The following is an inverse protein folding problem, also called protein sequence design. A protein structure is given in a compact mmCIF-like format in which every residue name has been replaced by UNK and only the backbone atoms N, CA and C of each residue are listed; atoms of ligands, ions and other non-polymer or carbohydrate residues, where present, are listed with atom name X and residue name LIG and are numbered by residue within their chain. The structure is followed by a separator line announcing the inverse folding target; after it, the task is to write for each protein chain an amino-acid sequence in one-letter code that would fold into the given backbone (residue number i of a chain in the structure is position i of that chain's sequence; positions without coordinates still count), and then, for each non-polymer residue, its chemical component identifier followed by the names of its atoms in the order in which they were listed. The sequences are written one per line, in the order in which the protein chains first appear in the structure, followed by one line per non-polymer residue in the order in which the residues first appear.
data_IF_235624882066
#
_entry.id   IF_235624882066
#
_cell.length_a   1.000
_cell.length_b   1.000
_cell.length_c   1.000
_cell.angle_alpha   90.00
_cell.angle_beta   90.00
_cell.angle_gamma   90.00
#
_symmetry.space_group_name_H-M   'P 1'
#
loop_
_entity.id
_entity.type
_entity.pdbx_description
1 polymer ?
#
# COMPACT_ATOMS: atom_id res chain seq x y z
N UNK A 1 13.79 16.62 -32.95
CA UNK A 1 13.46 15.20 -32.11
C UNK A 1 15.13 15.02 -30.83
N UNK A 2 16.01 15.32 -31.94
CA UNK A 2 17.38 14.98 -30.37
C UNK A 2 17.36 15.86 -29.21
N UNK A 3 16.81 17.21 -29.48
CA UNK A 3 16.95 18.40 -28.14
C UNK A 3 16.06 18.20 -27.66
N UNK A 4 14.56 17.58 -28.05
CA UNK A 4 13.62 17.07 -27.15
C UNK A 4 13.90 15.22 -26.42
N UNK A 5 14.57 14.82 -26.99
CA UNK A 5 14.93 14.01 -26.22
C UNK A 5 16.34 13.97 -25.31
N UNK A 6 17.42 14.86 -25.37
CA UNK A 6 18.13 15.40 -24.51
C UNK A 6 17.58 16.03 -23.19
N UNK A 7 16.70 16.66 -23.17
CA UNK A 7 16.13 17.35 -21.93
C UNK A 7 14.88 16.86 -21.39
N UNK A 8 14.26 15.61 -22.36
CA UNK A 8 13.50 14.48 -21.43
C UNK A 8 14.41 13.84 -20.35
N UNK A 9 15.19 13.49 -20.91
CA UNK A 9 16.55 12.47 -20.51
C UNK A 9 17.36 13.19 -18.99
N UNK A 10 17.73 14.47 -19.17
CA UNK A 10 17.84 15.40 -18.16
C UNK A 10 17.13 15.82 -17.46
N UNK A 11 15.77 15.77 -17.45
CA UNK A 11 15.18 15.94 -16.54
C UNK A 11 14.84 15.28 -15.25
N UNK A 12 14.33 13.43 -16.30
CA UNK A 12 14.01 12.64 -15.80
C UNK A 12 15.70 12.04 -14.66
N UNK A 13 16.80 12.09 -15.76
CA UNK A 13 17.85 12.33 -13.98
C UNK A 13 17.82 13.17 -13.20
N UNK A 14 17.65 14.14 -13.35
CA UNK A 14 17.07 14.85 -12.58
C UNK A 14 16.64 14.80 -11.20
N UNK A 15 15.13 14.53 -11.77
CA UNK A 15 14.04 13.21 -10.38
C UNK A 15 14.35 12.49 -10.07
N UNK A 16 15.21 11.45 -10.44
CA UNK A 16 16.02 10.29 -9.90
C UNK A 16 16.98 10.90 -8.74
N UNK A 17 17.79 12.02 -8.95
CA UNK A 17 18.64 11.72 -8.51
C UNK A 17 17.70 12.70 -6.82
N UNK A 18 17.02 13.54 -6.95
CA UNK A 18 16.14 14.12 -6.19
C UNK A 18 15.07 13.25 -5.36
N UNK A 19 14.33 12.20 -5.45
CA UNK A 19 14.26 10.95 -5.25
C UNK A 19 14.86 10.05 -4.24
N UNK A 20 16.27 9.90 -5.10
CA UNK A 20 17.17 9.11 -4.38
C UNK A 20 17.23 9.99 -2.71
N UNK A 21 17.87 10.99 -3.09
CA UNK A 21 18.06 12.33 -2.05
C UNK A 21 17.36 12.24 -0.94
N UNK A 22 15.89 12.09 -1.41
CA UNK A 22 14.90 11.67 -0.03
C UNK A 22 15.03 10.41 0.90
N UNK A 23 15.64 8.98 0.40
CA UNK A 23 15.31 8.48 0.26
C UNK A 23 16.70 7.73 1.36
N UNK A 24 18.06 8.74 0.83
CA UNK A 24 19.39 8.91 1.77
C UNK A 24 18.89 9.66 2.95
N UNK A 25 18.20 10.85 2.61
CA UNK A 25 17.72 11.75 3.96
C UNK A 25 16.50 10.83 4.67
N UNK A 26 15.99 10.20 4.13
CA UNK A 26 15.12 9.31 4.91
C UNK A 26 15.45 8.36 6.06
N UNK A 27 16.53 7.67 5.29
CA UNK A 27 17.65 6.63 5.72
C UNK A 27 18.70 7.19 7.34
N UNK A 28 19.05 8.54 7.58
CA UNK A 28 20.08 9.37 7.77
C UNK A 28 18.78 9.35 9.57
N UNK A 29 17.81 9.31 9.16
CA UNK A 29 17.01 9.65 10.78
C UNK A 29 16.77 8.17 11.40
N UNK A 30 17.06 7.11 11.30
CA UNK A 30 17.01 5.99 12.04
C UNK A 30 18.31 5.95 12.24
N UNK A 31 19.57 5.80 11.32
CA UNK A 31 20.99 5.72 11.57
C UNK A 31 21.59 6.63 12.97
N UNK A 32 21.19 8.06 12.83
CA UNK A 32 21.91 9.02 13.45
C UNK A 32 21.10 8.88 15.01
N UNK A 33 20.20 8.41 14.88
CA UNK A 33 19.26 8.34 16.46
C UNK A 33 18.31 7.16 16.56
N UNK A 34 19.48 6.96 17.40
CA UNK A 34 18.93 5.07 17.89
C UNK A 34 17.61 5.21 18.45
N UNK A 35 17.37 6.42 19.42
CA UNK A 35 16.22 6.67 20.48
C UNK A 35 15.08 6.66 19.66
N UNK A 36 15.43 6.40 18.32
CA UNK A 36 14.27 6.62 17.29
C UNK A 36 13.94 5.32 16.98
N UNK A 37 14.69 4.39 16.57
CA UNK A 37 14.80 3.04 16.84
C UNK A 37 13.91 2.33 17.62
N UNK A 38 14.54 2.42 19.34
CA UNK A 38 13.82 1.77 20.64
C UNK A 38 12.44 2.39 20.50
N UNK A 39 12.14 3.60 20.23
CA UNK A 39 11.04 4.57 20.24
C UNK A 39 9.79 3.58 19.20
N UNK A 40 10.34 3.63 17.88
CA UNK A 40 9.54 3.05 16.76
C UNK A 40 8.96 1.46 17.45
N UNK A 41 9.93 0.70 17.83
CA UNK A 41 9.49 -0.83 18.05
C UNK A 41 8.36 -0.59 18.70
N UNK A 42 8.86 0.01 20.12
CA UNK A 42 8.06 0.41 21.00
C UNK A 42 6.40 0.37 20.62
N UNK A 43 6.45 1.39 19.79
CA UNK A 43 4.87 1.89 19.69
C UNK A 43 4.28 1.32 18.35
N UNK A 44 5.26 0.25 17.54
CA UNK A 44 4.82 -0.65 16.48
C UNK A 44 4.39 -1.95 16.84
N UNK A 45 4.57 -2.44 18.41
CA UNK A 45 4.59 -3.58 18.94
C UNK A 45 3.46 -3.90 18.80
N UNK A 46 2.21 -3.35 19.04
CA UNK A 46 0.58 -4.23 19.15
C UNK A 46 0.32 -3.92 17.94
N UNK A 47 0.80 -3.32 16.93
CA UNK A 47 0.13 -3.18 15.33
C UNK A 47 1.21 -4.19 14.62
N UNK A 48 2.63 -4.79 15.00
CA UNK A 48 3.04 -5.52 14.50
C UNK A 48 2.30 -6.85 15.43
N UNK A 49 2.20 -7.37 15.98
CA UNK A 49 1.53 -8.58 16.77
C UNK A 49 0.10 -8.36 15.94
N UNK A 50 -0.78 -7.59 15.61
CA UNK A 50 -2.10 -7.47 14.82
C UNK A 50 -1.76 -7.34 13.47
N UNK A 51 -0.74 -7.21 12.88
CA UNK A 51 -0.35 -7.54 11.56
C UNK A 51 -0.22 -9.09 11.53
N UNK A 52 1.19 -9.71 12.35
CA UNK A 52 1.42 -11.08 12.37
C UNK A 52 -0.14 -12.13 12.06
N UNK A 53 -0.99 -11.75 12.80
CA UNK A 53 -2.44 -12.63 13.25
C UNK A 53 -3.36 -11.95 12.08
N UNK A 54 -3.03 -10.91 11.25
CA UNK A 54 -4.17 -10.48 10.39
C UNK A 54 -3.23 -11.20 8.53
N UNK A 55 -2.14 -11.44 9.22
CA UNK A 55 -1.30 -11.85 7.50
C UNK A 55 -1.91 -13.34 7.76
N UNK A 56 -1.91 -14.36 8.93
CA UNK A 56 -2.15 -15.60 9.32
C UNK A 56 -3.64 -16.12 8.80
N UNK A 57 -4.81 -14.94 8.57
CA UNK A 57 -6.10 -15.72 8.95
C UNK A 57 -6.33 -15.38 7.25
N UNK A 58 -5.38 -13.82 6.56
CA UNK A 58 -5.60 -13.50 5.35
C UNK A 58 -5.33 -14.92 3.96
N UNK A 59 -3.79 -15.88 4.69
CA UNK A 59 -3.24 -16.68 3.91
C UNK A 59 -4.49 -17.65 4.30
N UNK A 60 -4.97 -18.31 5.21
CA UNK A 60 -6.16 -19.36 5.27
C UNK A 60 -7.16 -18.97 4.75
N UNK A 61 -7.76 -17.78 4.54
CA UNK A 61 -9.27 -17.54 4.04
C UNK A 61 -8.83 -17.30 2.45
N UNK A 62 -7.48 -17.43 2.16
CA UNK A 62 -7.26 -17.09 0.44
C UNK A 62 -7.00 -18.73 0.19
N UNK A 63 -6.26 -19.26 1.01
CA UNK A 63 -6.11 -20.55 0.35
C UNK A 63 -7.19 -21.81 0.69
N UNK A 64 -8.57 -21.52 1.15
CA UNK A 64 -9.57 -21.74 1.02
C UNK A 64 -10.06 -21.28 0.02
N UNK A 65 -10.70 -20.40 -0.46
CA UNK A 65 -10.64 -19.79 -1.17
C UNK A 65 -10.37 -20.38 -2.65
N UNK A 66 -8.90 -20.56 -2.86
CA UNK A 66 -8.46 -21.24 -4.10
C UNK A 66 -8.87 -22.87 -4.03
N UNK A 67 -8.82 -23.27 -2.77
CA UNK A 67 -9.35 -25.06 -2.93
C UNK A 67 -10.50 -25.01 -3.58
N UNK A 68 -11.72 -24.07 -3.21
CA UNK A 68 -12.92 -23.91 -3.45
C UNK A 68 -13.12 -23.40 -4.62
N UNK A 69 -12.27 -22.89 -5.81
CA UNK A 69 -12.05 -22.38 -7.39
C UNK A 69 -11.32 -23.68 -7.86
N UNK A 70 -10.69 -24.46 -7.32
CA UNK A 70 -9.95 -25.36 -8.13
C UNK A 70 -10.75 -26.66 -7.78
N UNK A 71 -11.32 -27.23 -9.85
CA UNK A 71 -11.63 -28.11 -9.88
C UNK A 71 -11.62 -29.56 -9.03
N UNK A 72 -12.25 -30.88 -8.37
CA UNK A 72 -11.52 -31.80 -8.52
C UNK A 72 -11.55 -32.41 -9.46
N UNK A 73 -10.39 -33.42 -9.84
CA UNK A 73 -9.78 -34.17 -11.15
C UNK A 73 -11.06 -34.56 -11.86
N UNK A 74 -11.42 -34.84 -12.87
CA UNK A 74 -12.34 -35.50 -13.35
C UNK A 74 -12.57 -36.93 -13.45
N UNK A 75 -11.45 -38.11 -13.03
CA UNK A 75 -11.79 -39.22 -13.12
C UNK A 75 -13.19 -39.81 -11.79
N UNK A 76 -13.42 -39.01 -11.43
CA UNK A 76 -14.68 -39.70 -10.52
C UNK A 76 -15.42 -39.08 -10.81
N UNK A 77 -16.19 -38.65 -11.91
CA UNK A 77 -17.47 -38.24 -12.67
C UNK A 77 -18.76 -39.03 -13.35
N UNK A 78 -17.91 -40.52 -13.38
CA UNK A 78 -18.86 -41.58 -13.87
C UNK A 78 -19.78 -42.15 -13.09
N UNK A 79 -19.69 -42.12 -11.77
CA UNK A 79 -20.76 -42.90 -11.03
C UNK A 79 -20.73 -41.66 -9.76
N UNK A 80 -21.90 -41.54 -9.81
CA UNK A 80 -23.03 -41.63 -8.52
C UNK A 80 -23.59 -39.82 -8.65
N UNK A 81 -25.08 -39.89 -9.08
CA UNK A 81 -25.81 -39.25 -8.77
C UNK A 81 -26.09 -38.56 -7.38
N UNK A 82 -26.00 -39.21 -6.21
CA UNK A 82 -25.59 -39.55 -5.07
C UNK A 82 -24.87 -38.18 -4.93
N UNK A 83 -23.66 -38.49 -5.16
CA UNK A 83 -22.25 -37.62 -5.17
C UNK A 83 -22.91 -36.14 -5.73
N UNK A 84 -23.32 -36.07 -6.37
CA UNK A 84 -23.43 -34.47 -6.89
C UNK A 84 -24.45 -33.76 -6.46
N UNK A 85 -25.30 -34.78 -5.62
CA UNK A 85 -25.96 -33.69 -4.25
C UNK A 85 -25.86 -33.54 -3.10
N UNK A 86 -24.68 -34.17 -2.15
CA UNK A 86 -23.69 -34.28 -1.56
C UNK A 86 -22.98 -33.09 -2.19
N UNK A 87 -22.28 -33.07 -2.93
CA UNK A 87 -21.26 -31.61 -3.51
C UNK A 87 -21.84 -30.56 -3.65
N UNK A 88 -23.71 -30.39 -4.19
CA UNK A 88 -24.24 -29.60 -4.27
C UNK A 88 -24.72 -28.63 -2.44
N UNK A 89 -25.11 -29.12 -1.92
CA UNK A 89 -24.93 -29.22 -0.18
C UNK A 89 -23.44 -28.97 0.31
N UNK A 90 -22.56 -29.58 -0.51
CA UNK A 90 -21.62 -29.07 0.67
C UNK A 90 -20.87 -28.08 0.01
N UNK A 91 -20.96 -27.58 -1.26
CA UNK A 91 -20.68 -26.28 -2.06
C UNK A 91 -21.29 -25.18 -1.67
N UNK A 92 -22.80 -25.29 -0.96
CA UNK A 92 -23.74 -24.30 -0.32
C UNK A 92 -22.87 -24.22 1.30
N UNK A 93 -22.90 -25.19 1.55
CA UNK A 93 -21.91 -25.22 3.53
C UNK A 93 -21.07 -24.49 3.04
N UNK A 94 -20.48 -24.58 2.46
CA UNK A 94 -18.65 -24.38 2.04
C UNK A 94 -18.71 -22.96 1.77
N UNK A 95 -19.40 -22.26 0.67
CA UNK A 95 -19.56 -21.26 0.54
C UNK A 95 -20.42 -20.02 1.27
N UNK A 96 -21.32 -20.72 2.30
CA UNK A 96 -21.80 -19.96 3.46
C UNK A 96 -20.70 -19.84 4.44
N UNK A 97 -19.78 -20.98 4.93
CA UNK A 97 -18.34 -20.59 5.92
C UNK A 97 -17.49 -19.86 5.25
N UNK A 98 -17.18 -19.86 3.90
CA UNK A 98 -16.10 -18.80 3.27
C UNK A 98 -16.42 -17.73 3.09
N UNK A 99 -17.86 -17.08 3.16
CA UNK A 99 -18.09 -15.88 3.18
C UNK A 99 -18.16 -15.12 4.31
N UNK A 100 -18.59 -16.06 5.59
CA UNK A 100 -17.99 -15.27 6.96
C UNK A 100 -17.06 -14.85 7.34
N UNK A 101 -15.75 -16.55 6.78
CA UNK A 101 -14.40 -16.16 6.67
C UNK A 101 -13.83 -14.26 6.36
N UNK A 102 -14.24 -14.29 5.03
CA UNK A 102 -14.25 -12.91 4.52
C UNK A 102 -14.50 -11.88 5.52
N UNK A 103 -16.43 -12.00 6.28
CA UNK A 103 -16.55 -10.95 6.55
C UNK A 103 -15.95 -10.77 8.20
N UNK A 104 -15.35 -11.84 8.44
CA UNK A 104 -14.51 -11.50 10.04
C UNK A 104 -12.75 -10.96 9.47
N UNK A 105 -12.59 -11.51 7.83
CA UNK A 105 -11.26 -10.66 7.78
C UNK A 105 -11.55 -9.12 7.80
N UNK A 106 -12.57 -9.05 6.51
CA UNK A 106 -12.71 -7.30 6.91
C UNK A 106 -13.38 -6.65 7.84
N UNK A 107 -14.07 -7.22 8.89
CA UNK A 107 -14.35 -6.37 10.52
C UNK A 107 -12.87 -6.43 11.12
N UNK A 108 -12.31 -7.15 10.95
CA UNK A 108 -10.64 -7.39 11.46
C UNK A 108 -9.50 -6.34 10.70
N UNK A 109 -9.71 -6.13 9.05
CA UNK A 109 -8.77 -5.00 8.76
C UNK A 109 -9.69 -3.59 8.87
N UNK A 110 -10.64 -3.59 8.98
CA UNK A 110 -10.91 -1.86 9.32
C UNK A 110 -11.03 -1.62 10.19
N UNK A 111 -11.65 -2.49 11.70
CA UNK A 111 -11.43 -1.88 13.10
C UNK A 111 -10.21 -1.61 13.63
N UNK A 112 -9.74 -2.97 14.15
CA UNK A 112 -8.77 -2.98 15.09
C UNK A 112 -7.46 -2.67 14.10
N UNK A 113 -7.00 -3.43 13.10
CA UNK A 113 -5.92 -2.90 12.11
C UNK A 113 -5.83 -1.70 11.69
N UNK A 114 -7.01 -1.17 11.06
CA UNK A 114 -6.72 0.42 10.75
C UNK A 114 -6.53 1.22 12.05
N UNK A 115 -7.32 0.80 12.85
CA UNK A 115 -7.19 1.99 14.25
C UNK A 115 -5.89 1.35 14.84
N UNK A 116 -4.94 0.72 14.45
CA UNK A 116 -3.54 0.54 15.27
C UNK A 116 -2.74 0.93 14.42
N UNK A 117 -2.88 0.72 13.23
CA UNK A 117 -2.42 1.22 12.31
C UNK A 117 -2.19 3.05 11.85
N UNK A 118 -3.32 3.41 12.12
CA UNK A 118 -3.16 5.48 12.57
C UNK A 118 -2.21 5.82 13.33
N UNK A 119 -2.76 5.15 14.56
CA UNK A 119 -1.75 4.72 15.83
C UNK A 119 -0.21 5.17 15.67
N UNK A 120 0.16 4.02 15.36
CA UNK A 120 1.45 3.65 14.60
C UNK A 120 1.89 4.99 13.53
N UNK A 121 0.90 4.96 12.53
CA UNK A 121 1.07 6.25 11.41
C UNK A 121 1.25 7.56 12.27
N UNK A 122 1.07 7.75 13.44
CA UNK A 122 1.05 9.45 13.91
C UNK A 122 2.06 9.69 15.11
N UNK A 123 1.69 8.17 15.56
CA UNK A 123 3.46 8.21 16.92
C UNK A 123 4.72 8.30 15.50
N UNK A 124 4.78 7.52 14.49
CA UNK A 124 6.11 7.81 13.93
C UNK A 124 6.13 9.35 12.76
N UNK A 125 4.88 9.49 12.54
CA UNK A 125 5.50 10.74 11.62
C UNK A 125 5.55 12.02 12.74
N UNK A 126 4.85 12.09 13.85
CA UNK A 126 5.35 13.08 14.98
C UNK A 126 6.97 12.96 15.44
N UNK A 127 7.58 11.59 15.66
CA UNK A 127 8.82 11.28 16.10
C UNK A 127 9.57 11.92 14.76
N UNK A 128 9.33 11.45 13.96
CA UNK A 128 10.11 11.52 12.92
C UNK A 128 10.47 13.46 12.51
N UNK A 129 9.13 13.79 12.61
CA UNK A 129 8.72 15.12 12.07
C UNK A 129 10.02 16.49 12.86
N UNK A 130 9.81 15.92 14.59
CA UNK A 130 10.56 16.57 15.36
C UNK A 130 12.23 16.25 15.01
N UNK A 131 12.80 15.23 14.66
CA UNK A 131 14.11 14.96 14.21
C UNK A 131 14.31 15.39 13.45
N UNK A 132 13.61 15.66 11.95
CA UNK A 132 13.86 16.47 11.10
C UNK A 132 13.79 17.95 11.31
N UNK A 133 13.03 18.34 11.84
CA UNK A 133 12.94 19.92 12.42
C UNK A 133 14.42 20.26 13.13
N UNK A 134 14.98 19.49 13.88
CA UNK A 134 15.88 19.44 15.12
C UNK A 134 15.20 20.23 16.36
N UNK A 135 14.17 19.41 16.57
CA UNK A 135 13.48 19.38 17.87
C UNK A 135 13.75 18.77 19.05
N UNK A 136 13.42 18.90 20.03
CA UNK A 136 13.94 17.40 21.20
C UNK A 136 13.10 16.52 21.03
N UNK A 137 13.75 15.39 21.67
CA UNK A 137 12.49 14.17 21.57
C UNK A 137 11.36 14.05 22.18
N UNK A 138 10.47 14.31 21.99
CA UNK A 138 9.50 14.33 22.86
C UNK A 138 9.19 12.89 23.96
N UNK A 139 8.90 13.50 25.01
CA UNK A 139 8.41 12.10 25.89
C UNK A 139 7.21 11.63 25.94
N UNK A 140 7.23 10.03 26.17
CA UNK A 140 5.87 9.60 26.02
C UNK A 140 4.53 9.91 26.63
N UNK A 141 5.08 10.90 27.26
CA UNK A 141 3.45 11.54 27.91
C UNK A 141 2.95 12.68 27.43
N UNK A 142 3.67 13.33 26.42
CA UNK A 142 3.43 14.74 25.52
C UNK A 142 2.92 13.64 24.42
N UNK A 143 3.51 12.59 24.05
CA UNK A 143 2.69 11.92 22.80
C UNK A 143 1.19 12.12 23.74
N UNK A 144 0.94 11.25 24.74
CA UNK A 144 -0.27 10.95 25.68
C UNK A 144 -1.24 12.01 25.77
N UNK A 145 -0.90 13.39 26.21
CA UNK A 145 -1.72 14.35 25.86
C UNK A 145 -1.93 14.83 24.53
N UNK A 146 -1.14 14.88 23.07
CA UNK A 146 -1.68 14.63 21.76
C UNK A 146 -3.42 13.80 21.70
N UNK A 147 -3.57 13.53 22.68
CA UNK A 147 -5.15 12.53 22.69
C UNK A 147 -6.70 13.05 21.87
N UNK A 148 -5.88 14.65 22.27
CA UNK A 148 -6.73 15.90 21.53
C UNK A 148 -6.99 15.95 20.11
N UNK A 149 -5.66 15.39 19.27
CA UNK A 149 -5.30 15.89 17.66
C UNK A 149 -5.23 14.40 16.83
N UNK A 150 -5.99 13.65 17.54
CA UNK A 150 -6.08 12.26 16.76
C UNK A 150 -7.50 11.97 15.77
N UNK A 151 -8.07 12.79 16.06
CA UNK A 151 -9.43 13.67 15.06
C UNK A 151 -9.33 13.51 13.59
N UNK A 152 -8.34 14.41 13.58
CA UNK A 152 -8.29 14.93 12.07
C UNK A 152 -7.69 13.86 11.31
N UNK A 153 -6.29 13.14 11.64
CA UNK A 153 -5.46 11.79 11.12
C UNK A 153 -6.89 10.79 11.14
N UNK A 154 -7.75 10.67 12.11
CA UNK A 154 -8.99 9.73 11.65
C UNK A 154 -9.93 9.86 10.74
N UNK A 155 -10.16 11.15 10.88
CA UNK A 155 -10.66 11.55 9.52
C UNK A 155 -10.47 11.31 8.33
N UNK A 156 -9.38 11.98 8.13
CA UNK A 156 -8.29 12.07 6.78
C UNK A 156 -7.91 10.10 6.44
N UNK A 157 -7.91 9.27 7.66
CA UNK A 157 -7.45 7.93 7.30
C UNK A 157 -9.12 7.10 6.63
N UNK A 158 -9.79 7.48 6.91
CA UNK A 158 -11.30 6.85 6.53
C UNK A 158 -11.08 7.32 4.96
N UNK A 159 -10.86 8.33 4.85
CA UNK A 159 -11.24 8.48 3.11
C UNK A 159 -10.00 7.81 2.39
N UNK A 160 -8.68 8.11 3.06
CA UNK A 160 -7.56 7.03 2.24
C UNK A 160 -8.08 5.61 2.70
N UNK A 161 -8.32 5.09 3.64
CA UNK A 161 -9.43 3.64 3.68
C UNK A 161 -10.13 3.42 2.38
N UNK A 162 -11.01 3.99 2.16
CA UNK A 162 -12.22 3.90 1.68
C UNK A 162 -11.48 4.13 -0.46
N UNK A 163 -10.52 4.88 -0.65
CA UNK A 163 -9.82 5.17 -1.91
C UNK A 163 -9.09 4.25 -2.04
N UNK A 164 -8.45 3.89 -1.19
CA UNK A 164 -7.60 2.42 -1.42
C UNK A 164 -8.18 1.32 -1.58
N UNK A 165 -9.19 1.22 -0.92
CA UNK A 165 -9.63 -0.38 -0.60
C UNK A 165 -10.81 -0.46 -2.27
N UNK A 166 -11.25 0.43 -2.58
CA UNK A 166 -11.77 0.34 -3.70
C UNK A 166 -11.02 -0.35 -4.47
N UNK A 167 -9.60 0.33 -4.84
CA UNK A 167 -8.75 0.21 -6.17
C UNK A 167 -8.12 -1.12 -5.87
N UNK A 168 -7.79 -1.03 -4.58
CA UNK A 168 -7.23 -3.06 -4.23
C UNK A 168 -8.33 -4.23 -5.01
N UNK A 169 -9.63 -3.78 -4.17
CA UNK A 169 -11.08 -4.22 -5.20
C UNK A 169 -11.06 -4.95 -6.63
N UNK A 170 -10.78 -3.67 -7.38
CA UNK A 170 -10.60 -2.97 -8.50
C UNK A 170 -9.53 -4.59 -8.83
N UNK A 171 -8.26 -4.37 -8.89
CA UNK A 171 -7.24 -4.93 -8.61
C UNK A 171 -7.14 -6.40 -8.53
N UNK A 172 -7.87 -6.85 -7.48
CA UNK A 172 -8.70 -7.93 -6.79
C UNK A 172 -9.12 -8.68 -8.44
N UNK A 173 -10.11 -7.72 -8.53
CA UNK A 173 -11.19 -7.99 -9.79
C UNK A 173 -10.55 -8.42 -10.69
N UNK A 174 -9.68 -7.59 -11.40
CA UNK A 174 -9.20 -7.74 -12.53
C UNK A 174 -8.19 -9.46 -12.67
N UNK A 175 -7.44 -9.36 -11.56
CA UNK A 175 -6.78 -10.59 -11.38
C UNK A 175 -8.06 -12.07 -11.46
N UNK A 176 -8.95 -12.10 -10.57
CA UNK A 176 -10.18 -12.45 -10.40
C UNK A 176 -10.52 -12.95 -11.69
N UNK A 177 -11.28 -11.62 -12.60
CA UNK A 177 -11.33 -12.35 -13.97
C UNK A 177 -10.65 -12.88 -15.36
N UNK A 178 -9.25 -12.45 -14.77
CA UNK A 178 -8.24 -13.36 -15.69
C UNK A 178 -8.14 -14.67 -15.30
N UNK A 179 -7.73 -15.43 -13.79
CA UNK A 179 -8.36 -16.46 -13.68
C UNK A 179 -9.87 -17.02 -14.24
N UNK A 180 -10.71 -16.78 -14.41
CA UNK A 180 -12.10 -17.10 -14.29
C UNK A 180 -12.19 -17.45 -16.34
N UNK A 181 -11.66 -16.39 -16.43
CA UNK A 181 -11.36 -16.38 -18.41
C UNK A 181 -10.49 -17.32 -18.51
N UNK A 182 -9.28 -17.14 -18.32
CA UNK A 182 -8.44 -18.33 -18.56
C UNK A 182 -9.04 -20.27 -18.01
N UNK A 183 -9.69 -20.37 -16.88
CA UNK A 183 -9.93 -21.22 -16.80
C UNK A 183 -11.28 -21.87 -18.07
N UNK A 184 -12.24 -20.89 -17.61
CA UNK A 184 -13.16 -21.23 -18.77
C UNK A 184 -12.70 -21.28 -20.08
N UNK A 185 -11.63 -21.16 -20.72
CA UNK A 185 -11.03 -21.60 -21.97
C UNK A 185 -10.70 -22.89 -22.09
N UNK A 186 -10.06 -23.42 -20.62
CA UNK A 186 -9.25 -24.69 -20.52
C UNK A 186 -10.48 -25.53 -20.58
N UNK A 187 -11.66 -25.36 -20.25
CA UNK A 187 -12.62 -26.64 -20.22
C UNK A 187 -13.17 -26.89 -21.45
N UNK A 188 -13.46 -25.83 -22.39
CA UNK A 188 -13.67 -25.45 -23.87
C UNK A 188 -11.99 -26.09 -24.37
N UNK A 189 -10.81 -26.07 -24.08
CA UNK A 189 -9.90 -26.90 -24.61
C UNK A 189 -10.52 -28.20 -24.68
N UNK A 190 -10.30 -28.77 -24.06
CA UNK A 190 -10.94 -30.27 -23.69
C UNK A 190 -12.02 -31.07 -24.67
N UNK A 191 -13.28 -30.12 -25.07
CA UNK A 191 -14.08 -30.68 -25.92
C UNK A 191 -13.92 -30.27 -27.23
N UNK A 192 -12.99 -28.92 -27.70
CA UNK A 192 -13.33 -28.08 -29.18
C UNK A 192 -11.85 -27.81 -29.17
N UNK A 193 -10.93 -28.89 -30.04
CA UNK A 193 -9.93 -28.08 -30.75
C UNK A 193 -8.97 -27.08 -30.40
N UNK A 194 -7.97 -27.36 -31.10
CA UNK A 194 -6.51 -27.06 -31.01
C UNK A 194 -5.62 -26.22 -31.40
N UNK A 195 -6.44 -24.78 -31.16
CA UNK A 195 -5.93 -23.37 -31.36
C UNK A 195 -6.36 -22.33 -30.34
N UNK A 196 -6.69 -22.63 -29.41
CA UNK A 196 -7.26 -21.43 -28.49
C UNK A 196 -6.30 -21.07 -27.57
N UNK A 197 -4.47 -21.30 -27.62
CA UNK A 197 -3.49 -20.71 -27.10
C UNK A 197 -3.36 -19.61 -27.12
N UNK A 198 -3.65 -18.76 -28.39
CA UNK A 198 -3.33 -17.59 -28.75
C UNK A 198 -4.14 -16.65 -28.11
N UNK A 199 -5.38 -16.71 -28.17
CA UNK A 199 -6.55 -16.10 -27.72
C UNK A 199 -6.40 -15.88 -26.42
N UNK A 200 -5.88 -17.27 -25.40
CA UNK A 200 -5.81 -17.35 -23.79
C UNK A 200 -4.51 -16.38 -23.63
N UNK A 201 -3.34 -16.31 -24.44
CA UNK A 201 -2.59 -15.58 -24.39
C UNK A 201 -2.64 -13.76 -24.37
N UNK A 202 -3.26 -13.58 -25.43
CA UNK A 202 -4.12 -11.90 -25.23
C UNK A 202 -4.73 -11.65 -24.30
N UNK A 203 -6.01 -12.65 -24.10
CA UNK A 203 -6.54 -12.17 -22.61
C UNK A 203 -5.98 -11.68 -21.31
N UNK A 204 -4.30 -12.95 -21.28
CA UNK A 204 -3.44 -12.94 -20.28
C UNK A 204 -2.70 -11.23 -20.30
N UNK A 205 -2.44 -10.87 -21.33
CA UNK A 205 -1.60 -10.05 -21.64
C UNK A 205 -2.28 -8.62 -21.51
N UNK A 206 -3.33 -8.83 -22.15
CA UNK A 206 -4.92 -7.59 -21.83
C UNK A 206 -4.86 -7.64 -19.94
N UNK A 207 -5.20 -8.06 -19.48
CA UNK A 207 -5.47 -8.27 -17.75
C UNK A 207 -3.80 -7.96 -17.32
N UNK A 208 -2.84 -8.61 -17.66
CA UNK A 208 -1.42 -7.79 -16.96
C UNK A 208 -1.74 -6.60 -17.63
N UNK A 209 -1.80 -6.09 -18.28
CA UNK A 209 -1.81 -4.31 -19.01
C UNK A 209 -2.47 -3.71 -17.85
N UNK A 210 -3.40 -4.15 -17.90
CA UNK A 210 -5.26 -3.44 -17.44
C UNK A 210 -3.86 -3.52 -15.71
N UNK A 211 -4.13 -4.50 -14.81
CA UNK A 211 -3.48 -4.46 -13.66
C UNK A 211 -1.95 -3.32 -13.48
N UNK A 212 -0.91 -3.54 -14.06
CA UNK A 212 0.36 -2.56 -14.94
C UNK A 212 -0.32 -1.03 -14.51
N UNK A 213 -1.01 -0.84 -15.07
CA UNK A 213 -1.51 0.24 -15.40
C UNK A 213 -2.46 0.87 -13.99
N UNK A 214 -3.51 0.12 -13.73
CA UNK A 214 -4.10 0.29 -12.05
C UNK A 214 -3.10 0.06 -10.46
N UNK A 215 -2.11 -0.52 -10.93
CA UNK A 215 -1.12 -0.53 -9.86
C UNK A 215 -0.33 0.86 -9.83
N UNK A 216 0.19 1.35 -11.39
CA UNK A 216 0.71 2.48 -11.33
C UNK A 216 -0.26 4.02 -10.82
N UNK A 217 -1.73 4.01 -11.32
CA UNK A 217 -2.35 4.82 -10.89
C UNK A 217 -2.59 4.61 -9.52
N UNK A 218 -2.58 3.37 -9.02
CA UNK A 218 -2.89 3.46 -7.62
C UNK A 218 -1.28 4.26 -6.81
N UNK A 219 -0.01 3.74 -7.06
CA UNK A 219 0.97 3.85 -6.80
C UNK A 219 0.81 5.82 -6.59
N UNK A 220 0.80 6.36 -7.56
CA UNK A 220 0.53 7.88 -8.02
C UNK A 220 -0.18 8.51 -6.85
N UNK A 221 -1.59 7.87 -6.60
CA UNK A 221 -2.71 8.25 -5.88
C UNK A 221 -2.42 7.91 -4.26
N UNK A 222 -1.97 6.88 -4.35
CA UNK A 222 -1.36 6.72 -2.96
C UNK A 222 -0.14 7.83 -2.30
N UNK A 223 0.52 8.28 -2.90
CA UNK A 223 1.49 9.57 -2.81
C UNK A 223 0.88 10.20 -2.13
N UNK A 224 -0.75 11.13 -2.89
CA UNK A 224 -0.88 12.17 -2.62
C UNK A 224 -2.25 11.84 -1.24
N UNK A 225 -2.60 10.41 -0.99
CA UNK A 225 -2.91 9.84 0.28
C UNK A 225 -2.13 10.07 1.31
N UNK A 226 -0.68 9.54 1.36
CA UNK A 226 -0.06 9.37 2.13
C UNK A 226 0.84 10.93 2.57
N UNK A 227 0.77 11.56 1.78
CA UNK A 227 1.00 12.78 1.90
C UNK A 227 -0.40 13.84 2.70
N UNK A 228 -1.45 13.45 2.49
CA UNK A 228 -2.66 13.86 3.01
C UNK A 228 -2.73 13.36 4.68
N UNK A 229 -2.47 12.32 4.98
CA UNK A 229 -2.12 11.83 5.75
C UNK A 229 -1.45 12.72 6.83
N UNK A 230 0.00 12.52 6.40
CA UNK A 230 1.46 13.39 7.37
C UNK A 230 0.62 14.64 7.61
N UNK A 231 0.18 15.92 6.43
CA UNK A 231 -0.58 16.63 6.61
C UNK A 231 -1.31 16.69 7.45
N UNK A 232 -2.50 15.79 7.95
CA UNK A 232 -3.16 15.97 8.68
C UNK A 232 -3.08 15.45 9.92
N UNK A 233 -1.59 15.26 10.57
CA UNK A 233 -0.69 14.88 11.62
C UNK A 233 -0.13 15.46 11.95
N UNK A 234 0.85 16.90 11.75
CA UNK A 234 1.44 17.81 11.59
C UNK A 234 1.03 19.09 11.11
N UNK A 235 -0.43 19.37 10.48
CA UNK A 235 -0.99 20.38 10.26
C UNK A 235 -2.56 20.01 11.02
N UNK A 236 -3.03 20.78 11.23
CA UNK A 236 -4.55 21.41 11.88
C UNK A 236 -5.49 21.07 11.00
N UNK A 237 -4.82 20.73 9.43
CA UNK A 237 -5.93 20.79 8.59
C UNK A 237 -6.18 19.19 8.18
N UNK A 238 -7.40 18.28 7.89
CA UNK A 238 -8.07 16.89 7.98
C UNK A 238 -8.72 17.02 6.89
N UNK A 239 -9.58 16.15 6.35
CA UNK A 239 -9.86 15.22 5.45
C UNK A 239 -9.75 15.68 4.08
N UNK A 240 -10.31 16.31 3.33
CA UNK A 240 -10.49 17.04 2.06
C UNK A 240 -9.39 17.84 2.01
N UNK A 241 -9.86 18.79 3.13
CA UNK A 241 -8.43 20.24 3.17
C UNK A 241 -7.44 19.58 2.99
N UNK A 242 -7.07 18.35 3.67
CA UNK A 242 -5.68 17.60 3.74
C UNK A 242 -5.26 17.47 2.28
N UNK A 243 -6.07 16.91 1.67
CA UNK A 243 -5.44 16.14 0.19
C UNK A 243 -5.64 17.22 -0.83
N UNK A 244 -6.47 18.64 -0.54
CA UNK A 244 -6.37 19.67 -1.17
C UNK A 244 -5.40 20.33 -1.12
N UNK A 245 -4.30 20.37 0.23
CA UNK A 245 -3.13 20.84 0.68
C UNK A 245 -2.00 19.91 0.11
N UNK A 246 -2.59 18.43 0.11
CA UNK A 246 -1.12 17.56 -0.56
C UNK A 246 -1.31 17.98 -2.09
N UNK A 247 -2.41 18.26 -2.51
CA UNK A 247 -2.22 18.44 -4.01
C UNK A 247 -1.24 19.43 -4.63
N UNK A 248 -1.63 20.83 -4.05
CA UNK A 248 -1.16 22.05 -3.74
C UNK A 248 0.60 21.33 -3.77
N UNK A 249 0.98 20.74 -2.28
CA UNK A 249 2.13 20.69 -1.80
C UNK A 249 3.08 19.76 -3.16
N UNK A 250 2.35 18.73 -3.49
CA UNK A 250 3.10 18.13 -4.57
C UNK A 250 3.20 18.32 -6.30
N UNK A 251 2.41 20.17 -6.27
CA UNK A 251 2.54 20.14 -7.76
C UNK A 251 3.99 20.30 -8.35
N UNK A 252 3.71 19.77 -9.36
CA UNK A 252 5.52 19.67 -10.16
C UNK A 252 6.40 18.59 -9.55
N UNK A 253 5.87 17.58 -8.43
CA UNK A 253 6.56 16.72 -7.75
C UNK A 253 5.96 15.49 -7.85
N UNK A 254 5.15 15.49 -9.00
CA UNK A 254 3.77 13.89 -8.79
C UNK A 254 4.87 12.80 -9.25
N UNK A 255 5.70 12.89 -9.91
CA UNK A 255 6.42 11.83 -10.86
C UNK A 255 7.28 11.30 -9.60
N UNK A 256 7.82 12.31 -8.71
CA UNK A 256 8.98 12.16 -7.71
C UNK A 256 8.05 11.17 -6.16
N UNK A 257 6.96 11.63 -6.43
CA UNK A 257 5.50 10.91 -5.39
C UNK A 257 5.41 9.42 -5.94
N UNK A 258 5.43 9.47 -7.33
CA UNK A 258 4.62 7.87 -7.74
C UNK A 258 6.02 7.22 -7.15
N UNK A 259 7.55 7.09 -7.70
CA UNK A 259 8.61 6.36 -7.69
C UNK A 259 9.09 6.59 -5.87
N UNK A 260 8.93 7.33 -5.36
CA UNK A 260 8.87 6.40 -3.65
C UNK A 260 7.89 5.98 -3.28
N UNK A 261 6.40 6.08 -3.82
CA UNK A 261 5.37 4.79 -3.69
C UNK A 261 5.51 3.57 -4.12
N UNK A 262 5.92 3.55 -5.73
CA UNK A 262 6.47 2.15 -6.09
C UNK A 262 7.54 1.90 -5.18
N UNK A 263 8.59 1.67 -4.54
CA UNK A 263 9.13 1.35 -3.70
C UNK A 263 9.02 0.52 -2.23
N UNK A 264 7.79 1.27 -1.75
CA UNK A 264 7.04 0.87 -1.00
C UNK A 264 5.84 -0.71 -0.99
N UNK A 265 5.20 0.02 -2.50
CA UNK A 265 4.59 -1.13 -3.27
C UNK A 265 5.40 -2.30 -3.44
N UNK A 266 6.21 -1.95 -4.19
CA UNK A 266 6.95 -3.40 -4.60
C UNK A 266 7.81 -4.05 -3.50
N UNK A 267 8.51 -3.46 -2.39
CA UNK A 267 8.83 -3.92 -0.87
C UNK A 267 7.42 -4.89 -0.15
N UNK A 268 6.19 -4.32 -0.48
CA UNK A 268 5.01 -5.13 0.06
C UNK A 268 5.07 -6.00 -0.24
N UNK A 269 4.62 -6.01 -1.56
CA UNK A 269 4.86 -7.11 -2.69
C UNK A 269 5.80 -8.44 -2.79
N UNK A 270 7.26 -7.61 -2.70
CA UNK A 270 8.33 -8.77 -2.34
C UNK A 270 7.80 -9.79 -1.01
N UNK A 271 7.51 -9.77 0.00
CA UNK A 271 7.73 -9.84 1.31
C UNK A 271 6.47 -10.50 1.18
N UNK A 272 4.85 -10.73 0.73
CA UNK A 272 3.95 -10.58 0.60
C UNK A 272 3.69 -12.39 -0.16
N UNK A 273 4.40 -12.24 -1.18
CA UNK A 273 4.32 -13.31 -2.12
C UNK A 273 4.67 -14.74 -1.30
N UNK A 274 6.21 -14.54 -0.74
CA UNK A 274 6.63 -16.18 -0.18
C UNK A 274 5.85 -16.54 0.93
N UNK A 275 4.61 -15.54 2.03
CA UNK A 275 3.49 -16.32 2.36
C UNK A 275 2.27 -16.71 1.96
N UNK A 276 2.42 -16.64 0.70
CA UNK A 276 1.23 -16.85 -0.40
C UNK A 276 1.99 -18.37 -0.98
N UNK A 277 2.85 -18.30 -1.01
CA UNK A 277 3.40 -20.32 -1.55
C UNK A 277 4.02 -21.07 -1.00
N UNK A 278 4.49 -20.77 0.24
CA UNK A 278 5.45 -21.13 1.15
C UNK A 278 3.88 -22.21 1.91
N UNK A 279 4.12 -23.55 1.29
CA UNK A 279 3.28 -24.67 1.98
C UNK A 279 3.91 -25.49 3.08
N UNK A 280 4.05 -24.82 4.37
CA UNK A 280 4.58 -25.10 5.05
C UNK A 280 4.05 -26.04 6.18
N UNK A 281 4.88 -27.66 6.42
CA UNK A 281 4.33 -28.66 6.88
C UNK A 281 4.29 -28.67 8.63
N UNK A 282 4.79 -27.59 9.35
CA UNK A 282 4.79 -27.73 10.40
C UNK A 282 4.02 -26.20 11.18
N UNK A 283 2.94 -26.27 12.08
CA UNK A 283 2.31 -25.27 12.21
C UNK A 283 3.09 -23.66 13.26
N UNK A 284 3.99 -24.12 13.65
CA UNK A 284 5.37 -23.35 14.51
C UNK A 284 6.24 -22.52 13.56
N UNK A 285 6.55 -23.57 12.14
CA UNK A 285 7.67 -22.92 11.40
C UNK A 285 6.66 -22.11 10.56
N UNK A 286 5.66 -22.14 10.24
CA UNK A 286 4.56 -21.57 9.13
C UNK A 286 4.41 -20.12 9.89
N UNK A 287 4.27 -20.17 11.43
CA UNK A 287 4.26 -18.85 12.37
C UNK A 287 5.31 -18.06 12.42
N UNK A 288 6.78 -18.77 12.90
CA UNK A 288 7.47 -17.47 12.89
C UNK A 288 7.89 -17.11 11.84
N UNK A 289 7.57 -18.10 10.19
CA UNK A 289 8.40 -17.54 9.07
C UNK A 289 7.46 -16.50 8.88
N UNK A 290 5.67 -16.52 8.86
CA UNK A 290 5.03 -15.31 9.13
C UNK A 290 5.55 -14.07 9.76
N UNK A 291 5.92 -14.45 10.96
CA UNK A 291 5.83 -13.34 12.01
C UNK A 291 7.43 -12.94 11.25
N UNK A 292 8.86 -13.30 10.52
CA UNK A 292 9.84 -12.50 10.00
C UNK A 292 9.05 -11.65 8.78
N UNK A 293 8.68 -12.53 8.18
CA UNK A 293 8.17 -11.26 7.01
C UNK A 293 7.43 -10.80 7.19
N UNK A 294 6.33 -10.98 8.05
CA UNK A 294 5.54 -9.53 8.80
C UNK A 294 6.44 -8.08 9.56
N UNK A 295 7.28 -9.18 10.23
CA UNK A 295 8.70 -7.57 10.42
C UNK A 295 8.70 -7.04 9.61
N UNK A 296 9.33 -7.35 8.63
CA UNK A 296 9.97 -6.98 6.96
C UNK A 296 9.24 -5.79 6.78
N UNK A 297 7.79 -6.04 6.96
CA UNK A 297 6.95 -4.93 6.09
C UNK A 297 6.50 -4.35 7.05
N UNK A 298 6.18 -4.35 8.58
CA UNK A 298 5.95 -3.38 9.45
C UNK A 298 7.33 -2.49 9.54
N UNK A 299 8.33 -2.85 9.05
CA UNK A 299 9.61 -2.22 8.56
C UNK A 299 9.35 -1.25 7.76
N UNK A 300 9.26 -1.77 6.44
CA UNK A 300 9.30 -0.85 5.14
C UNK A 300 8.10 -0.02 5.68
N UNK A 301 6.75 -0.03 6.32
CA UNK A 301 5.91 0.85 6.86
C UNK A 301 6.02 1.65 7.57
N UNK A 302 6.94 1.75 8.13
CA UNK A 302 7.68 2.44 9.26
C UNK A 302 8.42 3.15 8.51
N UNK A 303 9.16 3.36 7.59
CA UNK A 303 10.48 3.74 6.47
C UNK A 303 9.03 4.50 5.52
N UNK A 304 8.56 3.74 5.38
CA UNK A 304 7.55 4.42 4.31
C UNK A 304 6.52 6.09 4.78
N UNK A 305 6.60 5.93 6.51
CA UNK A 305 6.18 7.22 7.08
C UNK A 305 6.99 8.14 7.08
N UNK A 306 8.15 7.63 7.60
CA UNK A 306 9.83 8.76 7.55
C UNK A 306 9.64 8.84 6.33
N UNK A 307 9.48 8.50 5.33
CA UNK A 307 10.03 8.87 4.06
C UNK A 307 8.85 10.34 3.33
N UNK A 308 7.31 10.00 3.85
CA UNK A 308 6.74 10.79 3.44
C UNK A 308 6.59 12.02 4.21
N UNK A 309 7.60 11.90 5.25
CA UNK A 309 7.50 13.24 6.05
C UNK A 309 8.66 13.69 5.58
N UNK A 310 9.62 13.39 5.58
CA UNK A 310 10.86 14.17 4.68
C UNK A 310 10.21 14.70 3.09
N UNK A 311 9.64 13.56 2.49
CA UNK A 311 8.75 14.45 0.97
C UNK A 311 7.79 15.30 1.47
N UNK A 312 7.45 15.76 2.53
CA UNK A 312 6.55 16.56 2.86
C UNK A 312 7.21 17.73 3.25
N UNK A 313 8.28 17.57 4.04
CA UNK A 313 8.56 19.25 4.26
C UNK A 313 9.93 19.68 2.70
N UNK A 314 10.70 18.64 1.94
CA UNK A 314 11.02 18.84 1.11
C UNK A 314 9.92 19.84 0.34
N UNK A 315 9.05 19.37 -0.42
CA UNK A 315 8.08 20.10 -1.01
C UNK A 315 7.05 20.69 -0.81
N UNK A 316 7.07 20.82 0.80
CA UNK A 316 6.88 22.30 1.44
C UNK A 316 7.82 23.73 1.23
N UNK A 317 9.31 22.92 1.38
CA UNK A 317 10.05 23.76 0.88
C UNK A 317 10.36 24.69 -0.17
N UNK A 318 10.29 23.93 -1.34
CA UNK A 318 10.31 23.69 -2.26
C UNK A 318 9.39 25.69 -2.66
N UNK A 319 7.89 24.89 -2.38
CA UNK A 319 6.85 26.23 -2.91
C UNK A 319 7.01 27.13 -2.61
N UNK A 320 7.52 27.40 -1.00
CA UNK A 320 8.01 28.42 -0.13
C UNK A 320 9.21 29.07 -0.86
N UNK A 321 10.21 28.63 -1.29
CA UNK A 321 11.41 28.94 -2.14
C UNK A 321 10.60 29.87 -3.26
N UNK A 322 10.00 29.41 -4.31
CA UNK A 322 8.89 29.60 -5.22
C UNK A 322 8.24 31.14 -5.29
N UNK A 323 7.60 31.07 -4.03
CA UNK A 323 7.27 32.09 -4.17
C UNK A 323 7.67 33.41 -3.79
N UNK A 324 8.72 32.95 -2.72
CA UNK A 324 9.78 33.90 -2.50
C UNK A 324 10.48 35.03 -3.36
N UNK A 325 11.00 33.89 -4.60
CA UNK A 325 11.19 34.55 -5.88
C UNK A 325 10.35 34.82 -6.96
N UNK A 326 9.20 34.84 -6.63
CA UNK A 326 8.36 35.50 -7.42
C UNK A 326 7.96 37.22 -6.64
N UNK A 327 8.14 37.33 -5.74
CA UNK A 327 7.60 37.80 -4.99
C UNK A 327 8.76 39.28 -5.09
N UNK A 328 9.99 38.43 -5.07
CA UNK A 328 11.56 39.73 -5.25
C UNK A 328 11.15 39.67 -6.76
N UNK A 329 10.99 39.43 -7.93
CA UNK A 329 11.31 39.45 -9.02
C UNK A 329 9.75 40.06 -9.80
N UNK A 330 8.99 40.21 -8.42
CA UNK A 330 7.68 41.50 -8.82
C UNK A 330 8.45 42.44 -8.27
N UNK A 331 8.97 43.04 -7.05
CA UNK A 331 9.76 44.11 -6.74
C UNK A 331 10.42 44.46 -6.97
N UNK A 332 11.25 43.98 -7.98
CA UNK A 332 12.23 44.36 -9.12
C UNK A 332 11.95 45.09 -10.45
N UNK A 333 10.78 45.11 -10.34
CA UNK A 333 9.93 45.58 -11.56
C UNK A 333 9.24 46.73 -11.54
N UNK A 334 9.02 47.09 -10.15
CA UNK A 334 8.43 48.36 -9.67
C UNK A 334 9.10 49.53 -9.39
N UNK A 335 10.89 49.15 -9.30
CA UNK A 335 11.68 50.12 -9.75
C UNK A 335 11.78 51.04 -10.75
N UNK A 336 11.59 50.54 -11.77
CA UNK A 336 11.83 51.16 -13.36
C UNK A 336 10.87 52.17 -13.63
N UNK A 337 10.61 53.06 -12.94
CA UNK A 337 9.50 53.90 -13.49
C UNK A 337 9.78 55.46 -13.52
#
# INVERSE_FOLDING_TARGET
MRNMEIDYTQIMSKEKREFLDILKEALTIPHKHINFIIFSLLTSFPYFGLSVFFEIVLQQTLLKTFKFFTPVPSDSFYYDWESSVALHDDWHRSGGNLSGEWIKLCLLYLAPYHLLGLLNIVMTVNAASMIYAGEKPISLRDILVQKTRLKGPFITSIYVLLLSTCILLGLVGVVTNCYILSKGFVIDYYYYSSNNNFVDSLITIFHITIFIALLMKYSEWSAGWNMALVISVLEETYGIEAFELATYFSRGSTRRGLLLMLVFVAWEIVFRLPCLFGRWSERLGAIVFTSVFTGLICVGNLMKWVVCVVYFFDCKKRILEKKVDEEVGSDGKVVNV
#
